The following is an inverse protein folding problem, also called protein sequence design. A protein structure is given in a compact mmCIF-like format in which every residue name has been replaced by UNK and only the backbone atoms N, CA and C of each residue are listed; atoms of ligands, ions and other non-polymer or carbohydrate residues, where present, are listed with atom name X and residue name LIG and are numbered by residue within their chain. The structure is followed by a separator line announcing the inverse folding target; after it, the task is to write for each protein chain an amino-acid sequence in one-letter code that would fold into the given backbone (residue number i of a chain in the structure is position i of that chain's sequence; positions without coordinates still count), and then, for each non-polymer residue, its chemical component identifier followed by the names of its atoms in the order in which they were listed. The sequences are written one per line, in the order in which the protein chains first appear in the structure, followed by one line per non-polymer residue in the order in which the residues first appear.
data_IF_070321475701
#
_entry.id   IF_070321475701
#
_cell.length_a   1.000
_cell.length_b   1.000
_cell.length_c   1.000
_cell.angle_alpha   90.00
_cell.angle_beta   90.00
_cell.angle_gamma   90.00
#
_symmetry.space_group_name_H-M   'P 1'
#
loop_
_entity.id
_entity.type
_entity.pdbx_description
1 polymer ?
#
# COMPACT_ATOMS: atom_id res chain seq x y z
N UNK A 1 4.95 25.02 -36.75
CA UNK A 1 5.25 24.20 -35.36
C UNK A 1 3.71 23.93 -34.94
N UNK A 2 3.04 22.17 -34.93
CA UNK A 2 3.27 21.37 -34.86
C UNK A 2 3.52 20.84 -33.16
N UNK A 3 2.47 20.68 -32.56
CA UNK A 3 2.87 19.33 -31.22
C UNK A 3 3.30 19.79 -30.03
N UNK A 4 2.63 20.95 -29.19
CA UNK A 4 2.67 20.94 -27.75
C UNK A 4 1.79 21.06 -27.20
N UNK A 5 0.51 20.95 -27.45
CA UNK A 5 -0.84 21.41 -26.22
C UNK A 5 -1.41 19.93 -26.48
N UNK A 6 -1.01 18.78 -26.30
CA UNK A 6 -1.57 17.51 -25.47
C UNK A 6 -0.99 16.63 -24.59
N UNK A 7 -0.38 17.75 -23.72
CA UNK A 7 0.01 16.99 -22.27
C UNK A 7 -0.92 17.85 -20.70
N UNK A 8 -1.79 17.64 -21.01
CA UNK A 8 -2.31 17.75 -19.51
C UNK A 8 -3.33 16.95 -19.03
N UNK A 9 -3.12 15.34 -19.31
CA UNK A 9 -3.28 14.11 -19.07
C UNK A 9 -3.64 14.46 -17.41
N UNK A 10 -4.55 14.53 -16.95
CA UNK A 10 -5.63 13.63 -16.15
C UNK A 10 -4.79 13.02 -15.23
N UNK A 11 -4.32 13.57 -13.90
CA UNK A 11 -4.54 12.06 -12.67
C UNK A 11 -4.69 12.94 -11.39
N UNK A 12 -6.01 13.67 -10.88
CA UNK A 12 -6.69 14.06 -9.97
C UNK A 12 -7.25 12.79 -9.35
N UNK A 13 -6.32 11.67 -9.16
CA UNK A 13 -6.63 10.99 -8.05
C UNK A 13 -6.25 11.65 -6.81
N UNK A 14 -7.54 12.41 -6.80
CA UNK A 14 -7.36 12.61 -4.95
C UNK A 14 -8.00 11.96 -4.25
N UNK A 15 -6.97 10.85 -4.00
CA UNK A 15 -6.98 9.98 -3.07
C UNK A 15 -7.69 10.79 -1.37
N UNK A 16 -8.92 10.31 -0.77
CA UNK A 16 -8.87 11.20 0.57
C UNK A 16 -7.87 11.04 1.10
N UNK A 17 -7.28 12.14 1.25
CA UNK A 17 -6.09 12.56 3.33
C UNK A 17 -7.06 11.93 4.00
N UNK A 18 -7.35 10.43 4.61
CA UNK A 18 -7.37 10.03 5.46
C UNK A 18 -6.51 11.10 6.73
N UNK A 19 -6.46 12.14 6.76
CA UNK A 19 -5.97 12.39 8.00
C UNK A 19 -6.14 11.81 9.39
N UNK A 20 -6.47 11.08 9.26
CA UNK A 20 -6.81 10.45 10.90
C UNK A 20 -5.35 9.72 10.96
N UNK A 21 -4.65 10.57 12.26
CA UNK A 21 -3.31 9.89 12.78
C UNK A 21 -3.47 9.04 13.60
N UNK A 22 -3.36 7.54 12.48
CA UNK A 22 -3.23 6.16 12.96
C UNK A 22 -1.55 6.46 12.56
N UNK A 23 -1.12 6.11 14.03
CA UNK A 23 0.19 5.99 13.92
C UNK A 23 0.56 4.62 13.71
N UNK A 24 0.45 4.44 12.28
CA UNK A 24 0.89 3.28 11.44
C UNK A 24 2.10 2.60 12.52
N UNK A 25 1.64 1.38 12.53
CA UNK A 25 2.67 0.10 13.35
C UNK A 25 3.87 0.46 12.40
N UNK A 26 5.34 0.61 12.77
CA UNK A 26 6.76 0.43 12.68
C UNK A 26 6.18 -1.12 11.51
N UNK A 27 6.54 -0.89 10.09
CA UNK A 27 6.14 -2.35 9.49
C UNK A 27 7.02 -3.63 9.55
N UNK A 28 8.30 -2.71 9.98
CA UNK A 28 9.18 -4.03 10.95
C UNK A 28 8.92 -4.86 12.00
N UNK A 29 7.94 -4.56 12.51
CA UNK A 29 7.40 -4.84 14.45
C UNK A 29 5.79 -5.11 14.20
N UNK A 30 5.15 -4.75 12.91
CA UNK A 30 3.61 -5.31 12.73
C UNK A 30 3.96 -6.80 12.96
N UNK A 31 2.62 -7.34 13.79
CA UNK A 31 2.42 -8.86 13.50
C UNK A 31 0.95 -8.99 12.66
N UNK A 32 0.71 -9.77 12.03
CA UNK A 32 -0.83 -10.35 11.94
C UNK A 32 -1.96 -10.33 12.64
N UNK A 33 -1.84 -10.64 13.75
CA UNK A 33 -2.59 -10.49 15.37
C UNK A 33 -3.21 -9.02 15.21
N UNK A 34 -1.92 -8.13 14.77
CA UNK A 34 -2.68 -6.49 15.02
C UNK A 34 -2.88 -5.66 13.64
N UNK A 35 -2.27 -6.47 12.75
CA UNK A 35 -2.78 -6.38 11.53
C UNK A 35 -4.68 -6.89 11.07
N UNK A 36 -5.01 -8.22 11.78
CA UNK A 36 -6.11 -9.08 12.39
C UNK A 36 -7.24 -8.04 13.31
N UNK A 37 -6.49 -7.28 14.09
CA UNK A 37 -7.44 -6.50 14.74
C UNK A 37 -7.73 -5.14 14.17
N UNK A 38 -6.99 -4.62 12.99
CA UNK A 38 -7.62 -3.39 12.43
C UNK A 38 -8.86 -3.54 11.61
N UNK A 39 -9.47 -2.76 11.20
CA UNK A 39 -10.75 -2.59 10.42
C UNK A 39 -10.14 -3.15 8.92
N UNK A 40 -10.59 -2.93 8.05
CA UNK A 40 -10.89 -3.89 6.66
C UNK A 40 -10.05 -2.43 5.78
N UNK A 41 -10.36 -1.17 6.07
CA UNK A 41 -10.25 -0.21 5.42
C UNK A 41 -9.14 0.20 6.08
N UNK A 42 -8.35 0.10 7.43
CA UNK A 42 -7.45 0.28 7.63
C UNK A 42 -6.01 -0.65 7.35
N UNK A 43 -6.43 -2.03 7.15
CA UNK A 43 -5.38 -2.92 6.49
C UNK A 43 -4.89 -2.66 4.97
N UNK A 44 -6.13 -2.21 4.30
CA UNK A 44 -6.07 -1.68 3.35
C UNK A 44 -5.15 -0.34 3.09
N UNK A 45 -5.36 0.20 3.77
CA UNK A 45 -4.74 1.82 3.85
C UNK A 45 -3.00 1.37 4.22
N UNK A 46 -2.64 0.57 5.40
CA UNK A 46 -1.71 0.31 5.29
C UNK A 46 -0.84 -0.58 4.16
N UNK A 47 -1.26 -1.82 3.69
CA UNK A 47 -0.64 -1.84 2.30
C UNK A 47 -0.52 -0.81 1.64
N UNK A 48 -1.56 0.02 0.97
CA UNK A 48 -1.24 1.03 0.32
C UNK A 48 -0.41 2.15 0.98
N UNK A 49 0.37 2.16 1.86
CA UNK A 49 1.30 2.54 2.52
C UNK A 49 2.68 2.24 2.51
N UNK A 50 2.59 0.68 2.26
CA UNK A 50 4.19 0.01 2.41
C UNK A 50 5.19 0.26 0.70
N UNK A 51 5.76 0.48 0.63
CA UNK A 51 6.88 0.75 0.08
C UNK A 51 7.60 -0.76 -0.39
N UNK A 52 8.35 -1.49 -1.35
CA UNK A 52 8.75 -2.56 -1.37
C UNK A 52 9.87 -3.01 -0.67
N UNK A 53 10.80 -1.80 0.04
CA UNK A 53 11.54 -1.51 0.65
C UNK A 53 10.91 -2.06 2.22
N UNK A 54 9.78 -1.73 2.71
CA UNK A 54 8.99 -2.01 3.88
C UNK A 54 8.75 -3.33 3.34
N UNK A 55 8.56 -3.59 2.70
CA UNK A 55 7.35 -4.70 2.64
C UNK A 55 8.90 -5.91 2.82
N UNK A 56 9.84 -5.96 2.25
CA UNK A 56 10.77 -7.00 2.51
C UNK A 56 11.33 -7.44 3.82
N UNK A 57 11.13 -5.89 4.79
CA UNK A 57 11.71 -5.71 6.23
C UNK A 57 10.50 -6.66 6.86
N UNK A 58 9.04 -7.11 6.57
CA UNK A 58 8.25 -7.86 7.26
C UNK A 58 8.46 -8.83 7.27
N UNK A 59 7.70 -9.81 8.67
CA UNK A 59 8.24 -11.06 8.66
C UNK A 59 7.49 -11.53 7.81
N UNK A 60 7.63 -13.17 7.54
CA UNK A 60 7.46 -13.82 6.27
C UNK A 60 5.84 -14.62 6.29
N UNK A 61 5.28 -14.32 7.47
CA UNK A 61 3.59 -14.29 8.11
C UNK A 61 3.05 -13.44 7.55
N UNK A 62 3.32 -12.22 7.47
CA UNK A 62 2.92 -10.75 7.20
C UNK A 62 3.25 -10.88 6.06
N UNK A 63 4.07 -10.98 5.31
CA UNK A 63 4.33 -11.15 3.91
C UNK A 63 3.31 -11.76 2.98
N UNK A 64 3.26 -12.93 3.75
CA UNK A 64 2.07 -14.26 3.40
C UNK A 64 0.51 -13.30 2.98
N UNK A 65 0.35 -12.84 4.65
CA UNK A 65 -1.57 -12.31 4.33
C UNK A 65 -1.09 -11.33 3.67
N UNK A 66 -0.15 -10.41 3.36
CA UNK A 66 -0.53 -8.98 2.55
C UNK A 66 -0.01 -10.18 0.78
N UNK A 67 0.04 -10.72 0.80
CA UNK A 67 -0.02 -11.46 -0.43
C UNK A 67 -1.48 -11.89 -0.79
N UNK A 68 -1.69 -12.45 -0.14
CA UNK A 68 -3.28 -13.13 -0.08
C UNK A 68 -4.51 -12.61 0.53
N UNK A 69 -4.62 -10.98 1.03
CA UNK A 69 -5.40 -10.36 1.09
C UNK A 69 -5.66 -8.78 0.13
N UNK A 70 -4.73 -9.02 -0.48
CA UNK A 70 -4.32 -7.42 -1.34
C UNK A 70 -4.48 -7.81 -3.32
N UNK A 71 -4.45 -7.06 -4.04
CA UNK A 71 -4.92 -6.77 -5.00
C UNK A 71 -3.53 -7.42 -5.77
N UNK A 72 -3.87 -7.38 -7.44
CA UNK A 72 -2.58 -7.21 -7.94
C UNK A 72 -1.63 -6.13 -8.09
N UNK A 73 -2.63 -4.69 -8.46
CA UNK A 73 -2.27 -4.05 -8.74
C UNK A 73 -1.50 -3.56 -7.39
N UNK A 74 -1.54 -3.77 -6.14
CA UNK A 74 -0.89 -3.66 -5.13
C UNK A 74 0.19 -4.34 -5.03
N UNK A 75 0.30 -5.74 -5.31
CA UNK A 75 1.37 -6.23 -5.06
C UNK A 75 2.27 -5.71 -6.18
N UNK A 76 2.26 -5.51 -7.33
CA UNK A 76 2.83 -5.12 -8.19
C UNK A 76 3.82 -3.57 -7.77
N UNK A 77 2.76 -3.05 -7.21
CA UNK A 77 3.33 -1.70 -6.40
C UNK A 77 4.61 -1.85 -5.34
N UNK A 78 4.30 -3.05 -4.87
CA UNK A 78 5.02 -3.63 -3.82
C UNK A 78 6.82 -4.38 -4.46
N UNK A 79 6.63 -4.53 -5.89
CA UNK A 79 7.37 -5.15 -6.28
C UNK A 79 7.70 -6.77 -6.33
N UNK A 80 6.52 -7.02 -6.06
CA UNK A 80 6.30 -8.78 -5.61
C UNK A 80 5.80 -8.83 -7.39
N UNK A 81 6.30 -9.34 -7.76
CA UNK A 81 6.76 -10.08 -9.44
C UNK A 81 5.83 -11.26 -9.26
N UNK A 82 4.55 -11.34 -9.99
CA UNK A 82 3.85 -12.73 -10.13
C UNK A 82 4.43 -13.06 -11.51
#
# INVERSE_FOLDING_TARGET
MKNLLKILLILAFASPVFASSMQMPDPASITTTQIQAMSTDDQQAWVASLTAGQYNMLSPDVQKWVMENTTDTQKQALGINQ
#
